data_IF_572366646169
#
_entry.id   IF_572366646169
#
_cell.length_a   1.000
_cell.length_b   1.000
_cell.length_c   1.000
_cell.angle_alpha   90.00
_cell.angle_beta   90.00
_cell.angle_gamma   90.00
#
_symmetry.space_group_name_H-M   'P 1'
#
loop_
_entity.id
_entity.type
_entity.pdbx_description
1 polymer ?
#
# COMPACT_ATOMS: atom_id res chain seq x y z
N UNK A 1 -24.10 -2.58 -0.85
CA UNK A 1 -22.91 -2.68 -0.12
C UNK A 1 -22.26 -1.39 -0.68
N UNK A 2 -20.73 -0.95 0.76
CA UNK A 2 -20.43 -0.27 0.44
C UNK A 2 -19.39 -0.35 -0.25
N UNK A 3 -18.59 0.34 -1.46
CA UNK A 3 -17.56 0.01 -1.77
C UNK A 3 -16.65 0.68 -1.19
N UNK A 4 -15.21 -0.24 -1.30
CA UNK A 4 -14.13 -0.17 -0.88
C UNK A 4 -13.49 1.18 -1.06
N UNK A 5 -13.42 1.50 -2.58
CA UNK A 5 -12.67 2.05 -2.99
C UNK A 5 -13.79 3.19 -3.77
N UNK A 6 -13.02 4.47 -3.61
CA UNK A 6 -11.75 5.04 -3.70
C UNK A 6 -11.03 4.90 -1.86
N UNK A 7 -10.34 4.53 -1.91
CA UNK A 7 -9.04 4.87 -0.31
C UNK A 7 -8.75 6.07 -0.16
N UNK A 8 -8.38 6.46 1.23
CA UNK A 8 -7.65 7.70 1.72
C UNK A 8 -6.56 6.89 2.13
N UNK A 9 -4.92 7.77 1.55
CA UNK A 9 -3.92 6.23 2.48
C UNK A 9 -3.22 7.81 2.90
N UNK A 10 -2.99 7.06 4.47
CA UNK A 10 -2.49 8.44 5.19
C UNK A 10 -0.61 7.73 5.63
N UNK A 11 0.32 8.50 4.84
CA UNK A 11 1.49 8.11 4.97
C UNK A 11 2.79 8.94 5.31
N UNK A 12 3.89 8.55 5.66
CA UNK A 12 4.65 9.24 6.28
C UNK A 12 5.79 9.94 4.84
N UNK A 13 5.81 10.67 4.26
CA UNK A 13 6.78 11.00 3.29
C UNK A 13 8.19 11.46 3.78
N UNK A 14 8.51 11.79 5.02
CA UNK A 14 9.95 11.66 5.45
C UNK A 14 10.43 10.03 5.44
N UNK A 15 9.64 9.32 5.20
CA UNK A 15 10.58 8.05 4.89
C UNK A 15 10.89 7.89 3.72
N UNK A 16 11.84 7.84 3.01
CA UNK A 16 12.45 7.76 1.74
C UNK A 16 11.70 6.28 1.19
N UNK A 17 11.54 5.32 1.62
CA UNK A 17 10.99 4.29 1.50
C UNK A 17 9.34 3.78 0.86
N UNK A 18 8.68 4.52 1.81
CA UNK A 18 6.99 4.93 1.96
C UNK A 18 6.74 6.10 0.94
N UNK A 19 7.73 7.25 0.94
CA UNK A 19 7.60 7.53 0.00
C UNK A 19 7.72 7.46 -1.71
N UNK A 20 8.78 6.57 -1.54
CA UNK A 20 8.99 6.42 -2.86
C UNK A 20 7.96 4.87 -3.66
N UNK A 21 7.71 4.23 -2.17
CA UNK A 21 6.59 3.05 -2.89
C UNK A 21 5.09 3.94 -2.49
N UNK A 22 4.63 4.98 -2.46
CA UNK A 22 3.22 5.53 -2.35
C UNK A 22 2.90 5.98 -4.30
N UNK A 23 3.83 7.02 -4.21
CA UNK A 23 4.77 7.61 -5.37
C UNK A 23 4.45 6.41 -6.48
N UNK A 24 4.84 5.28 -6.60
CA UNK A 24 4.82 4.38 -7.74
C UNK A 24 3.74 3.84 -7.58
N UNK A 25 2.92 3.63 -6.60
CA UNK A 25 1.62 3.00 -6.71
C UNK A 25 0.65 4.13 -7.37
N UNK A 26 0.68 5.18 -7.23
CA UNK A 26 -0.22 6.50 -7.67
C UNK A 26 0.41 6.65 -9.04
N UNK A 27 1.56 6.24 -9.43
CA UNK A 27 1.73 6.54 -10.56
C UNK A 27 0.97 4.99 -11.46
N UNK A 28 0.24 3.77 -11.03
CA UNK A 28 -0.21 2.85 -11.58
C UNK A 28 -1.87 3.06 -11.17
N UNK A 29 -2.06 4.19 -10.53
CA UNK A 29 -3.52 4.44 -10.36
C UNK A 29 -3.96 5.12 -11.15
N UNK A 30 -5.16 3.65 -12.61
CA UNK A 30 -5.18 4.30 -13.73
C UNK A 30 -6.91 5.14 -13.31
N UNK A 31 -7.22 4.07 -12.27
CA UNK A 31 -8.48 4.06 -12.05
C UNK A 31 -8.79 5.03 -10.64
N UNK A 32 -8.19 5.89 -10.29
CA UNK A 32 -8.13 7.08 -9.16
C UNK A 32 -8.77 6.71 -8.08
N UNK A 33 -8.39 5.70 -7.92
CA UNK A 33 -8.90 4.94 -6.56
C UNK A 33 -8.15 5.04 -4.90
N UNK A 34 -6.55 5.75 -5.25
CA UNK A 34 -6.06 6.09 -4.23
C UNK A 34 -6.01 7.97 -4.21
N UNK A 35 -6.16 7.92 -2.92
CA UNK A 35 -5.78 9.51 -2.47
C UNK A 35 -4.97 9.44 -1.67
N UNK A 36 -3.99 10.26 -1.90
CA UNK A 36 -2.33 10.48 -1.03
C UNK A 36 -2.78 11.24 -0.09
N UNK A 37 -2.20 10.84 1.44
CA UNK A 37 -2.25 12.37 2.00
C UNK A 37 -1.27 12.28 2.63
N UNK A 38 -0.21 12.86 3.14
CA UNK A 38 1.37 12.83 3.84
C UNK A 38 1.08 13.47 5.01
N UNK A 39 1.28 12.90 5.81
CA UNK A 39 1.10 12.96 7.09
C UNK A 39 2.92 13.38 8.08
N UNK A 40 3.30 13.34 7.29
CA UNK A 40 4.56 14.30 7.64
C UNK A 40 4.85 16.06 7.46
N UNK A 41 3.61 16.29 6.43
CA UNK A 41 3.39 17.74 6.52
C UNK A 41 3.45 18.45 7.57
N UNK A 42 3.71 19.47 7.43
CA UNK A 42 3.69 20.61 8.56
C UNK A 42 2.15 20.95 8.81
N UNK A 43 1.65 21.45 8.25
CA UNK A 43 0.15 21.59 7.87
C UNK A 43 -0.93 20.47 8.33
N UNK A 44 -0.23 19.14 8.38
CA UNK A 44 -1.48 18.15 8.31
C UNK A 44 -1.79 18.55 10.38
N UNK A 45 -3.26 17.72 9.83
CA UNK A 45 -4.20 17.84 10.79
C UNK A 45 -4.91 16.28 10.28
N UNK A 46 -4.93 15.64 11.87
CA UNK A 46 -5.46 14.20 11.85
C UNK A 46 -7.13 14.71 11.48
N UNK A 47 -7.89 14.33 11.06
CA UNK A 47 -9.44 14.29 11.18
C UNK A 47 -10.27 13.98 12.25
N UNK A 48 -11.48 14.99 12.14
CA UNK A 48 -12.00 14.33 13.67
C UNK A 48 -12.43 12.57 13.46
N UNK A 49 -12.11 12.25 15.05
CA UNK A 49 -12.12 10.64 14.84
C UNK A 49 -11.37 9.62 14.06
N UNK A 50 -10.13 10.03 13.59
CA UNK A 50 -9.32 9.82 13.28
C UNK A 50 -8.07 9.05 14.29
N UNK A 51 -7.67 7.87 13.70
CA UNK A 51 -6.11 7.92 14.93
C UNK A 51 -5.00 9.22 14.68
N UNK A 52 -4.37 9.26 15.83
CA UNK A 52 -3.33 10.80 16.27
C UNK A 52 -2.55 10.40 15.01
N UNK A 53 -1.88 11.40 14.66
CA UNK A 53 -0.51 11.97 13.98
C UNK A 53 0.47 11.62 14.02
N UNK A 54 1.15 10.56 15.64
CA UNK A 54 1.86 10.04 15.53
C UNK A 54 1.56 8.62 15.41
N UNK A 55 0.15 7.97 15.42
CA UNK A 55 0.33 6.47 15.36
C UNK A 55 0.28 6.30 13.53
N UNK A 56 -0.11 7.41 12.68
CA UNK A 56 -0.31 7.47 11.64
C UNK A 56 1.13 7.37 10.86
N UNK A 57 2.34 8.17 11.87
CA UNK A 57 3.62 8.18 11.48
C UNK A 57 4.24 6.81 11.05
N UNK A 58 3.90 6.11 12.56
CA UNK A 58 4.24 4.51 12.79
C UNK A 58 3.90 3.63 11.88
N UNK A 59 3.01 3.86 11.20
CA UNK A 59 1.87 2.40 10.52
C UNK A 59 1.60 3.12 9.19
N UNK A 60 1.22 2.46 8.37
CA UNK A 60 0.52 2.87 7.06
C UNK A 60 -1.46 2.77 7.31
N UNK A 61 -1.49 4.04 7.04
CA UNK A 61 -3.44 3.97 7.85
C UNK A 61 -4.10 4.34 5.96
N UNK A 62 -5.36 3.43 5.72
CA UNK A 62 -5.98 3.57 4.85
C UNK A 62 -7.27 4.28 5.46
N UNK A 63 -7.56 5.17 4.85
CA UNK A 63 -10.06 5.12 5.62
C UNK A 63 -10.48 4.58 3.77
N UNK A 64 -11.58 4.45 4.11
CA UNK A 64 -12.25 3.45 2.92
C UNK A 64 -13.55 4.06 2.90
N UNK A 65 -13.69 3.49 1.47
CA UNK A 65 -15.20 5.01 1.12
C UNK A 65 -16.53 4.46 1.87
N UNK A 66 -16.73 3.46 2.29
CA UNK A 66 -17.15 2.52 3.44
C UNK A 66 -17.14 3.32 5.06
N UNK A 67 -16.55 4.20 5.10
CA UNK A 67 -16.09 4.49 6.72
C UNK A 67 -15.16 3.90 7.83
N UNK A 68 -13.85 2.89 7.00
CA UNK A 68 -13.89 2.40 7.89
C UNK A 68 -12.18 2.29 8.00
N UNK A 69 -11.46 2.71 8.72
CA UNK A 69 -9.65 2.89 9.32
C UNK A 69 -9.59 1.64 9.01
N UNK A 70 -8.55 1.25 8.51
CA UNK A 70 -7.48 0.14 8.27
C UNK A 70 -6.57 0.28 8.15
N UNK A 71 -5.74 -0.13 8.87
CA UNK A 71 -4.09 -0.14 9.71
C UNK A 71 -3.33 -1.26 9.21
N UNK A 72 -2.06 -0.83 8.87
CA UNK A 72 -1.00 -2.01 8.41
C UNK A 72 -0.98 -2.57 7.29
N UNK A 73 -0.68 -4.05 7.63
CA UNK A 73 -0.60 -5.08 6.28
C UNK A 73 -1.80 -4.93 5.63
N UNK A 74 -2.97 -5.13 6.20
CA UNK A 74 -4.36 -5.12 5.53
C UNK A 74 -4.47 -3.53 4.70
N UNK A 75 -3.72 -2.34 5.21
CA UNK A 75 -3.91 -0.92 4.30
C UNK A 75 -3.28 -1.34 2.91
N UNK A 76 -1.98 -2.12 3.24
CA UNK A 76 -1.26 -2.24 1.96
C UNK A 76 -2.29 -2.84 1.02
N UNK A 77 -2.44 -4.17 1.29
CA UNK A 77 -3.87 -4.92 1.09
C UNK A 77 -4.70 -4.20 -0.29
N UNK A 78 -5.26 -3.33 0.16
CA UNK A 78 -6.04 -2.79 -0.35
C UNK A 78 -5.52 -1.88 -1.25
N UNK A 79 -3.96 -1.39 -0.91
CA UNK A 79 -3.51 -0.21 -2.25
C UNK A 79 -3.22 -0.85 -2.86
N UNK A 80 -2.46 -2.12 -2.89
CA UNK A 80 -2.23 -2.87 -4.42
C UNK A 80 -3.12 -3.53 -4.93
N UNK A 81 -3.94 -3.51 -4.34
CA UNK A 81 -5.20 -4.19 -5.27
C UNK A 81 -6.21 -2.83 -5.70
N UNK A 82 -6.03 -1.72 -5.65
CA UNK A 82 -6.82 -0.67 -5.94
C UNK A 82 -5.55 -0.29 -6.99
N UNK A 83 -4.56 -0.50 -7.36
CA UNK A 83 -3.91 -0.31 -8.48
C UNK A 83 -3.53 -1.47 -9.31
N UNK A 84 -4.52 -2.45 -8.95
CA UNK A 84 -4.33 -3.33 -10.22
C UNK A 84 -3.61 -4.54 -9.78
N UNK A 85 -2.55 -4.43 -8.88
CA UNK A 85 -2.15 -5.91 -8.62
C UNK A 85 -2.67 -6.48 -7.01
N UNK A 86 -3.43 -7.12 -7.90
CA UNK A 86 -4.19 -8.04 -7.18
C UNK A 86 -3.17 -9.41 -6.52
N UNK A 87 -2.62 -9.78 -7.47
CA UNK A 87 -1.50 -10.76 -6.90
C UNK A 87 -1.05 -10.70 -6.05
N UNK A 88 -0.62 -9.30 -5.50
CA UNK A 88 0.35 -8.92 -3.84
C UNK A 88 -0.91 -9.43 -2.94
N UNK A 89 -1.89 -8.15 -3.88
CA UNK A 89 -3.37 -8.13 -2.71
C UNK A 89 -3.59 -10.01 -2.22
N UNK A 90 -3.59 -11.47 -2.99
CA UNK A 90 -4.06 -12.25 -2.75
C UNK A 90 -3.00 -12.76 -1.67
N UNK A 91 -1.71 -12.29 -2.45
CA UNK A 91 -0.75 -13.16 -1.58
C UNK A 91 -0.62 -12.91 -0.15
N UNK A 92 -0.67 -11.45 0.29
CA UNK A 92 -0.59 -10.72 1.53
C UNK A 92 -2.28 -11.22 2.39
N UNK A 93 -2.90 -11.71 1.75
CA UNK A 93 -4.53 -12.27 2.02
C UNK A 93 -4.27 -13.81 2.79
N UNK A 94 -3.57 -14.45 2.06
CA UNK A 94 -3.06 -15.96 2.64
C UNK A 94 -2.97 -15.55 3.97
N UNK A 95 -3.55 -16.76 5.24
CA UNK A 95 -3.68 -16.86 6.66
C UNK A 95 -2.21 -16.64 7.32
N UNK A 96 -1.53 -17.48 6.59
CA UNK A 96 0.34 -17.97 7.11
C UNK A 96 0.90 -16.43 6.72
N UNK A 97 0.93 -15.92 5.47
CA UNK A 97 1.21 -14.76 4.97
C UNK A 97 0.98 -13.51 6.23
N UNK A 98 -0.27 -13.36 6.04
CA UNK A 98 -0.69 -12.28 6.44
C UNK A 98 -0.35 -12.37 8.19
N UNK A 99 -0.14 -13.60 8.83
CA UNK A 99 0.02 -13.65 10.60
C UNK A 99 2.03 -13.54 10.37
N UNK A 100 2.42 -13.79 9.45
CA UNK A 100 3.51 -13.47 9.47
C UNK A 100 3.87 -11.77 8.91
N UNK A 101 3.57 -11.05 8.34
CA UNK A 101 3.91 -9.65 7.72
C UNK A 101 3.38 -9.16 8.97
N UNK A 102 2.27 -9.09 9.00
CA UNK A 102 1.42 -8.61 10.66
C UNK A 102 2.51 -8.55 11.76
N UNK A 103 3.37 -9.30 12.03
CA UNK A 103 4.16 -9.36 13.06
C UNK A 103 5.44 -8.77 12.73
N UNK A 104 5.72 -9.01 11.48
CA UNK A 104 7.11 -8.42 11.21
C UNK A 104 7.26 -6.93 10.74
N UNK A 105 5.73 -6.37 10.18
CA UNK A 105 5.52 -5.01 9.63
C UNK A 105 5.87 -3.92 10.22
N UNK A 106 5.48 -3.95 11.91
CA UNK A 106 6.04 -2.99 12.85
C UNK A 106 7.74 -2.52 13.05
N UNK A 107 8.53 -4.20 13.18
CA UNK A 107 9.57 -3.98 12.94
C UNK A 107 10.01 -3.44 11.69
N UNK A 108 9.67 -4.11 10.39
CA UNK A 108 9.88 -3.35 9.27
C UNK A 108 9.88 -2.13 9.48
N UNK A 109 8.42 -1.64 10.18
CA UNK A 109 8.21 0.11 10.31
C UNK A 109 8.94 1.25 10.55
N UNK A 110 9.49 0.37 12.07
CA UNK A 110 10.95 0.86 12.82
C UNK A 110 12.01 1.08 12.08
N UNK A 111 12.46 0.08 11.62
CA UNK A 111 13.43 0.45 10.21
C UNK A 111 13.68 1.02 8.88
N UNK A 112 12.43 1.23 8.74
CA UNK A 112 12.30 1.68 7.25
C UNK A 112 13.01 3.13 6.73
N UNK A 113 13.75 3.82 8.06
CA UNK A 113 14.65 4.59 7.45
C UNK A 113 15.96 4.27 7.08
N UNK A 114 16.24 3.44 7.61
CA UNK A 114 17.66 2.69 7.16
C UNK A 114 17.53 2.11 6.13
N UNK A 115 16.46 1.18 5.43
CA UNK A 115 16.27 0.89 4.60
C UNK A 115 16.98 1.30 3.05
N UNK A 116 17.47 1.11 2.31
CA UNK A 116 18.00 1.71 1.37
C UNK A 116 17.54 1.88 -0.35
N UNK A 117 17.24 3.00 -0.43
CA UNK A 117 16.61 3.16 -1.86
C UNK A 117 16.04 1.98 -3.04
N UNK A 118 17.50 1.58 -2.99
CA UNK A 118 17.46 0.86 -4.47
C UNK A 118 17.32 -0.56 -4.13
N UNK A 119 16.68 -0.99 -2.44
CA UNK A 119 15.81 -2.16 -2.91
C UNK A 119 14.20 -1.89 -2.85
N UNK A 120 13.95 -0.79 -2.62
CA UNK A 120 12.62 -0.44 -2.74
C UNK A 120 12.27 -0.17 -4.53
N UNK A 121 13.26 0.00 -5.03
CA UNK A 121 13.38 0.31 -6.47
C UNK A 121 13.27 -1.14 -7.06
N UNK A 122 14.51 -2.17 -6.60
CA UNK A 122 14.13 -3.45 -7.44
C UNK A 122 13.18 -3.99 -6.58
N UNK A 123 12.16 -4.03 -5.72
CA UNK A 123 11.13 -4.75 -5.20
C UNK A 123 9.80 -4.28 -6.46
N UNK A 124 9.94 -2.67 -7.03
CA UNK A 124 8.99 -1.95 -7.44
C UNK A 124 8.77 -2.55 -8.87
N UNK A 125 10.06 -2.68 -9.47
CA UNK A 125 11.08 -2.94 -10.94
C UNK A 125 10.59 -4.76 -11.26
N UNK A 126 11.00 -5.72 -10.00
CA UNK A 126 10.31 -6.89 -9.90
C UNK A 126 9.03 -6.80 -10.11
N UNK A 127 7.80 -6.14 -9.24
CA UNK A 127 6.83 -6.33 -9.73
C UNK A 127 6.33 -6.03 -10.48
N UNK A 128 6.66 -4.72 -11.07
CA UNK A 128 5.97 -4.33 -12.74
C UNK A 128 6.23 -5.17 -13.19
N UNK A 129 7.21 -6.30 -13.22
CA UNK A 129 7.50 -6.88 -14.34
C UNK A 129 6.41 -8.65 -13.85
N UNK A 130 6.17 -8.76 -13.21
CA UNK A 130 5.18 -9.54 -13.12
C UNK A 130 3.92 -9.19 -13.21
N UNK A 131 3.37 -8.27 -13.00
CA UNK A 131 2.20 -7.91 -14.14
C UNK A 131 2.53 -7.53 -15.29
N UNK A 132 3.78 -7.36 -15.75
CA UNK A 132 3.79 -7.61 -16.92
C UNK A 132 3.22 -8.67 -17.87
N UNK A 133 4.29 -9.49 -17.33
CA UNK A 133 4.34 -11.55 -17.28
C UNK A 133 2.63 -11.64 -17.66
N UNK A 134 1.92 -11.22 -16.31
CA UNK A 134 0.74 -11.62 -16.16
C UNK A 134 -0.29 -10.86 -17.27
N UNK A 135 0.01 -9.99 -17.11
CA UNK A 135 -0.91 -9.34 -18.71
C UNK A 135 -0.76 -9.67 -20.45
N UNK A 136 0.40 -10.50 -20.49
CA UNK A 136 0.73 -10.97 -21.59
C UNK A 136 0.57 -12.21 -21.40
N UNK A 137 0.53 -13.32 -20.61
CA UNK A 137 0.20 -14.56 -20.25
C UNK A 137 -1.56 -14.43 -20.77
N UNK A 138 -2.11 -13.35 -19.87
CA UNK A 138 -4.20 -13.61 -20.05
C UNK A 138 -4.22 -13.11 -21.76
N UNK A 139 -3.28 -11.96 -22.19
CA UNK A 139 -3.66 -11.52 -23.78
C UNK A 139 -3.22 -13.02 -24.62
N UNK A 140 -2.58 -14.15 -24.48
CA UNK A 140 -2.25 -15.31 -24.88
C UNK A 140 -3.22 -16.67 -24.71
N UNK A 141 -4.25 -15.97 -23.94
CA UNK A 141 -5.16 -16.79 -23.10
C UNK A 141 -5.24 -18.32 -22.17
N UNK A 142 -3.78 -18.16 -21.62
CA UNK A 142 -3.20 -18.84 -20.06
C UNK A 142 -3.53 -18.06 -19.24
N UNK A 143 -4.77 -17.63 -19.28
CA UNK A 143 -5.06 -16.93 -17.88
C UNK A 143 -5.53 -17.86 -16.49
N UNK A 144 -4.43 -18.30 -15.98
CA UNK A 144 -5.00 -19.42 -14.58
C UNK A 144 -5.77 -18.10 -13.53
N UNK A 145 -6.69 -18.38 -13.38
CA UNK A 145 -7.34 -17.71 -12.11
C UNK A 145 -6.86 -17.85 -10.76
#
# INVERSE_FOLDING_TARGET
MGTTFPITIYYDSSCPLCNQEMSRLKQHDHADNLKLIDCAAEDFSAPAGAPDKAAMMKLLHAYTADGKWVIGVPAFRLAYAGVGFYFVSDWLDKPLVNRVMTRLYPIIAKHRYVIPEWLAQAWFNWLAAQAQRRSKACATGVCKL
#
